data_IF_689076462738
#
_entry.id   IF_689076462738
#
_cell.length_a   1.000
_cell.length_b   1.000
_cell.length_c   1.000
_cell.angle_alpha   90.00
_cell.angle_beta   90.00
_cell.angle_gamma   90.00
#
_symmetry.space_group_name_H-M   'P 1'
#
loop_
_entity.id
_entity.type
_entity.pdbx_description
1 polymer ?
#
# COMPACT_ATOMS: atom_id res chain seq x y z
N UNK A 1 -9.67 37.04 22.83
CA UNK A 1 -9.36 35.95 22.97
C UNK A 1 -9.54 34.45 22.13
N UNK A 2 -8.46 34.49 21.61
CA UNK A 2 -8.99 33.51 19.78
C UNK A 2 -7.60 32.42 20.76
N UNK A 3 -8.14 31.05 20.52
CA UNK A 3 -7.14 29.71 20.78
C UNK A 3 -7.00 29.41 19.54
N UNK A 4 -5.09 29.24 18.90
CA UNK A 4 -4.69 28.79 18.02
C UNK A 4 -4.85 27.38 18.04
N UNK A 5 -5.43 26.51 17.14
CA UNK A 5 -5.99 25.01 17.39
C UNK A 5 -4.49 24.35 16.64
N UNK A 6 -4.04 23.61 17.11
CA UNK A 6 -2.62 22.97 16.93
C UNK A 6 -2.91 21.63 15.99
N UNK A 7 -2.85 21.71 14.72
CA UNK A 7 -2.84 20.85 13.29
C UNK A 7 -1.98 19.88 13.80
N UNK A 8 -2.25 18.37 13.98
CA UNK A 8 -1.03 17.54 14.55
C UNK A 8 -0.92 16.98 12.88
N UNK A 9 0.20 16.83 12.41
CA UNK A 9 1.22 16.05 11.94
C UNK A 9 -0.07 15.35 10.57
N UNK A 10 1.26 15.58 9.71
CA UNK A 10 1.33 15.29 7.93
C UNK A 10 0.59 13.83 7.92
N UNK A 11 -0.28 14.32 6.69
CA UNK A 11 0.19 13.83 5.37
C UNK A 11 -0.89 14.76 4.25
N UNK A 12 -0.19 16.17 4.23
CA UNK A 12 -0.80 16.61 3.10
C UNK A 12 0.50 16.02 1.88
N UNK A 13 0.52 14.91 1.43
CA UNK A 13 0.04 14.31 0.25
C UNK A 13 -0.58 15.24 -0.92
N UNK A 14 0.07 16.17 -1.08
CA UNK A 14 -1.07 17.46 -1.57
C UNK A 14 -0.45 16.93 -2.77
N UNK A 15 -1.38 16.21 -3.84
CA UNK A 15 -1.58 16.18 -5.38
C UNK A 15 -0.60 16.47 -6.02
N UNK A 16 0.45 15.88 -6.18
CA UNK A 16 0.99 16.16 -7.59
C UNK A 16 0.21 15.26 -8.46
N UNK A 17 -0.76 16.31 -9.01
CA UNK A 17 -1.69 16.01 -10.13
C UNK A 17 -0.40 16.83 -11.75
N UNK A 18 0.30 15.75 -11.85
CA UNK A 18 1.30 15.95 -13.25
C UNK A 18 0.61 14.80 -13.94
N UNK A 19 -0.49 15.01 -14.50
CA UNK A 19 -0.97 14.33 -16.06
C UNK A 19 -0.12 13.12 -16.05
N UNK A 20 -0.34 11.76 -16.49
CA UNK A 20 -0.46 11.02 -17.31
C UNK A 20 0.40 9.92 -17.64
N UNK A 21 1.49 10.01 -16.73
CA UNK A 21 2.57 8.93 -16.68
C UNK A 21 1.73 7.85 -15.00
N UNK A 22 1.22 6.76 -15.36
CA UNK A 22 1.05 5.29 -14.34
C UNK A 22 2.64 5.54 -13.82
N UNK A 23 3.38 5.57 -12.57
CA UNK A 23 4.17 5.63 -12.19
C UNK A 23 4.24 4.45 -10.84
N UNK A 24 4.99 4.78 -10.57
CA UNK A 24 5.33 3.40 -9.09
C UNK A 24 5.18 4.16 -8.01
N UNK A 25 3.84 5.46 -7.87
CA UNK A 25 3.31 5.27 -6.78
C UNK A 25 1.55 4.66 -6.75
N UNK A 26 1.52 5.03 -8.29
CA UNK A 26 -0.23 4.11 -8.29
C UNK A 26 -0.20 2.61 -8.38
N UNK A 27 1.34 2.28 -8.35
CA UNK A 27 1.64 0.88 -8.06
C UNK A 27 1.19 0.65 -6.81
N UNK A 28 1.75 1.31 -5.85
CA UNK A 28 2.54 1.40 -4.43
C UNK A 28 1.13 1.46 -3.93
N UNK A 29 0.47 2.29 -4.31
CA UNK A 29 -1.33 2.66 -3.65
C UNK A 29 -1.63 1.20 -3.91
N UNK A 30 -1.77 0.30 -5.40
CA UNK A 30 -2.70 -0.89 -5.50
C UNK A 30 -2.02 -1.80 -4.44
N UNK A 31 -0.86 -1.97 -4.52
CA UNK A 31 -0.10 -2.62 -3.30
C UNK A 31 -0.98 -2.54 -1.87
N UNK A 32 -1.14 -1.63 -0.99
CA UNK A 32 -1.60 -1.36 -0.20
C UNK A 32 -2.98 -1.58 -0.30
N UNK A 33 -3.73 -1.39 -1.23
CA UNK A 33 -5.29 -1.78 -1.64
C UNK A 33 -5.42 -3.10 -0.93
N UNK A 34 -4.49 -3.74 -2.17
CA UNK A 34 -4.72 -5.27 -2.14
C UNK A 34 -4.44 -5.82 -0.48
N UNK A 35 -3.51 -5.25 0.40
CA UNK A 35 -3.10 -5.67 1.36
C UNK A 35 -3.64 -5.24 2.84
N UNK A 36 -4.59 -4.33 2.43
CA UNK A 36 -6.18 -3.85 2.87
C UNK A 36 -7.21 -4.83 2.66
N UNK A 37 -7.18 -5.47 2.00
CA UNK A 37 -8.66 -6.40 1.17
C UNK A 37 -8.32 -7.56 2.10
N UNK A 38 -7.21 -8.03 2.30
CA UNK A 38 -6.66 -9.84 2.43
C UNK A 38 -6.43 -9.53 4.44
N UNK A 39 -6.98 -8.11 5.00
CA UNK A 39 -6.99 -8.06 6.55
C UNK A 39 -5.54 -8.20 7.09
N UNK A 40 -4.36 -7.70 5.78
CA UNK A 40 -2.99 -8.31 6.41
C UNK A 40 -2.89 -6.66 7.62
N UNK A 41 -3.74 -5.45 7.10
CA UNK A 41 -3.46 -4.11 8.33
C UNK A 41 -4.02 -4.52 9.32
N UNK A 42 -5.26 -4.64 9.60
CA UNK A 42 -5.96 -5.28 10.75
C UNK A 42 -4.99 -6.06 11.50
N UNK A 43 -4.67 -7.19 10.92
CA UNK A 43 -3.74 -8.34 11.95
C UNK A 43 -2.37 -7.24 12.54
N UNK A 44 -1.86 -7.08 11.40
CA UNK A 44 -0.73 -6.11 12.19
C UNK A 44 -0.80 -5.15 13.13
N UNK A 45 -2.03 -4.11 13.16
CA UNK A 45 -2.64 -3.76 14.23
C UNK A 45 -2.61 -4.10 15.83
N UNK A 46 -3.15 -5.72 15.38
CA UNK A 46 -3.95 -6.47 16.34
C UNK A 46 -2.38 -6.86 17.33
N UNK A 47 -1.37 -7.21 16.26
CA UNK A 47 0.03 -7.74 16.57
C UNK A 47 1.04 -6.49 17.34
N UNK A 48 0.89 -5.01 16.68
CA UNK A 48 1.22 -4.23 17.75
C UNK A 48 0.78 -4.09 18.83
N UNK A 49 -0.57 -4.17 19.10
CA UNK A 49 -1.73 -4.28 20.64
C UNK A 49 -1.19 -5.37 21.22
N UNK A 50 -1.19 -6.48 21.14
CA UNK A 50 -1.52 -7.71 21.74
C UNK A 50 -0.08 -8.59 21.95
N UNK A 51 1.17 -8.76 20.96
CA UNK A 51 2.11 -8.96 20.42
C UNK A 51 2.37 -10.17 19.75
N UNK A 52 0.93 -10.85 19.58
CA UNK A 52 0.54 -12.01 18.86
C UNK A 52 0.93 -11.96 17.62
N UNK A 53 1.83 -13.04 16.65
CA UNK A 53 2.20 -13.36 14.99
C UNK A 53 0.67 -12.99 14.04
N UNK A 54 1.60 -12.60 13.23
CA UNK A 54 0.49 -12.64 12.16
C UNK A 54 0.33 -13.63 11.72
N UNK A 55 -0.37 -14.23 11.57
CA UNK A 55 -0.64 -15.74 10.63
C UNK A 55 -0.27 -15.84 9.33
N UNK A 56 1.10 -17.20 9.69
CA UNK A 56 1.76 -16.80 8.34
C UNK A 56 1.50 -16.94 7.06
N UNK A 57 0.47 -17.56 6.88
CA UNK A 57 -0.36 -17.15 4.96
C UNK A 57 -0.17 -15.52 4.49
N UNK A 58 -0.82 -14.78 5.83
CA UNK A 58 -0.53 -13.02 5.18
C UNK A 58 0.79 -12.70 5.64
N UNK A 59 1.61 -12.95 6.03
CA UNK A 59 3.16 -12.72 6.33
C UNK A 59 3.70 -12.63 4.83
N UNK A 60 2.96 -14.18 4.24
CA UNK A 60 3.70 -14.62 3.13
C UNK A 60 2.95 -13.70 1.89
N UNK A 61 1.50 -13.81 2.06
CA UNK A 61 1.06 -12.63 1.00
C UNK A 61 1.41 -11.36 1.56
N UNK A 62 1.85 -10.75 2.22
CA UNK A 62 2.61 -9.19 2.04
C UNK A 62 3.85 -9.69 1.11
N UNK A 63 4.62 -10.53 1.79
CA UNK A 63 6.06 -10.34 0.83
C UNK A 63 5.64 -10.98 -0.36
N UNK A 64 4.84 -11.75 -1.04
CA UNK A 64 4.43 -11.53 -2.51
C UNK A 64 4.04 -9.95 -3.19
N UNK A 65 3.17 -9.56 -2.65
CA UNK A 65 2.52 -8.16 -2.61
C UNK A 65 3.67 -7.03 -2.68
N UNK A 66 4.27 -7.19 -1.78
CA UNK A 66 5.25 -5.93 -1.60
C UNK A 66 6.47 -6.08 -2.84
N UNK A 67 6.65 -7.23 -2.99
CA UNK A 67 7.83 -7.82 -4.14
C UNK A 67 6.99 -7.54 -5.77
N UNK A 68 5.91 -7.83 -5.82
CA UNK A 68 5.08 -7.50 -6.82
C UNK A 68 5.22 -5.88 -7.58
N UNK A 69 4.90 -5.43 -6.43
CA UNK A 69 5.05 -3.99 -6.94
C UNK A 69 6.34 -3.23 -6.49
N UNK A 70 7.41 -4.20 -6.11
CA UNK A 70 8.53 -3.24 -6.34
C UNK A 70 8.92 -3.37 -7.75
N UNK A 71 8.66 -4.96 -8.05
CA UNK A 71 8.97 -5.21 -9.53
C UNK A 71 8.10 -4.17 -10.56
N UNK A 72 6.78 -4.08 -10.69
CA UNK A 72 5.76 -3.10 -11.69
C UNK A 72 6.31 -1.95 -10.95
N UNK A 73 6.78 -1.20 -10.54
CA UNK A 73 7.26 0.00 -10.17
C UNK A 73 8.60 0.06 -10.58
N UNK A 74 9.53 -0.76 -10.82
CA UNK A 74 10.64 -0.27 -11.50
C UNK A 74 10.50 -0.88 -13.36
N UNK A 75 9.30 -0.57 -14.42
CA UNK A 75 9.61 -0.86 -15.10
C UNK A 75 9.09 0.79 -15.73
N UNK A 76 9.81 0.68 -17.25
CA UNK A 76 9.43 1.98 -17.47
C UNK A 76 8.90 1.87 -19.16
N UNK A 77 7.89 1.95 -19.49
CA UNK A 77 6.44 2.63 -18.56
C UNK A 77 5.79 1.44 -17.58
N UNK A 78 5.53 1.90 -16.59
CA UNK A 78 4.68 1.07 -15.66
C UNK A 78 3.54 0.51 -16.59
N UNK A 79 3.10 -0.91 -16.57
CA UNK A 79 1.92 -1.39 -17.28
C UNK A 79 0.95 -0.86 -17.51
N UNK A 80 -0.04 -0.26 -18.11
CA UNK A 80 -1.50 0.19 -18.24
C UNK A 80 -2.68 -0.55 -17.34
N UNK A 81 -2.21 -1.82 -17.61
CA UNK A 81 -3.00 -2.99 -16.56
C UNK A 81 -2.80 -3.28 -15.32
N UNK A 82 -1.69 -2.31 -15.13
CA UNK A 82 -0.71 -2.76 -13.55
C UNK A 82 -1.78 -3.40 -12.51
N UNK A 83 -2.95 -3.35 -12.68
CA UNK A 83 -4.16 -3.70 -11.56
C UNK A 83 -4.70 -5.06 -11.77
N UNK A 84 -4.33 -5.58 -12.96
CA UNK A 84 -4.67 -7.15 -13.42
C UNK A 84 -4.64 -8.15 -12.77
N UNK A 85 -5.11 -8.70 -12.20
CA UNK A 85 -4.74 -10.07 -11.09
C UNK A 85 -3.74 -11.17 -11.18
N UNK A 86 -3.70 -10.60 -13.08
CA UNK A 86 -2.46 -11.62 -13.71
C UNK A 86 -1.14 -11.37 -13.09
N UNK A 87 -0.85 -10.03 -12.69
CA UNK A 87 0.53 -9.98 -11.79
C UNK A 87 0.27 -9.68 -10.25
N UNK A 88 -0.49 -10.29 -9.72
CA UNK A 88 -0.54 -9.92 -8.32
C UNK A 88 -0.95 -11.20 -7.16
N UNK A 89 -0.70 -11.94 -6.22
CA UNK A 89 -1.07 -12.89 -5.84
C UNK A 89 -2.22 -13.27 -5.18
N UNK A 90 -2.86 -13.88 -5.75
CA UNK A 90 -4.04 -14.64 -4.68
C UNK A 90 -4.22 -14.79 -3.26
N UNK A 91 -5.14 -13.78 -2.60
CA UNK A 91 -5.24 -13.98 -1.09
C UNK A 91 -5.92 -15.55 -0.27
#
# INVERSE_FOLDING_TARGET
MTLTLIRGGQAEAAADTTNGAIGAHQVRQEAIRRLRQAGYTQQHMRRLVTGISIPKPLEYYKMQVDFVAERLAALDPVPEDFASDIYWPAP
#
